data_IF_979454516159
#
_entry.id   IF_979454516159
#
_cell.length_a   1.000
_cell.length_b   1.000
_cell.length_c   1.000
_cell.angle_alpha   90.00
_cell.angle_beta   90.00
_cell.angle_gamma   90.00
#
_symmetry.space_group_name_H-M   'P 1'
#
loop_
_entity.id
_entity.type
_entity.pdbx_description
1 polymer ?
#
# COMPACT_ATOMS: atom_id res chain seq x y z
N UNK A 1 -1.51 -19.57 -23.68
CA UNK A 1 -1.30 -19.51 -22.41
C UNK A 1 -1.72 -17.90 -22.31
N UNK A 2 -3.15 -17.73 -21.19
CA UNK A 2 -2.92 -16.24 -20.82
C UNK A 2 -1.64 -15.64 -20.04
N UNK A 3 -1.12 -14.97 -20.63
CA UNK A 3 -0.48 -14.13 -19.66
C UNK A 3 -1.07 -13.72 -18.42
N UNK A 4 -0.45 -13.80 -17.22
CA UNK A 4 -1.18 -13.10 -16.40
C UNK A 4 -0.26 -11.81 -16.24
N UNK A 5 -1.02 -10.64 -16.18
CA UNK A 5 -0.62 -9.34 -16.16
C UNK A 5 -0.40 -9.49 -15.07
N UNK A 6 0.40 -8.63 -14.03
CA UNK A 6 0.53 -8.35 -12.58
C UNK A 6 1.11 -6.81 -12.77
N UNK A 7 0.52 -5.96 -11.69
CA UNK A 7 0.85 -4.63 -11.68
C UNK A 7 2.13 -4.72 -11.60
N UNK A 8 3.39 -4.20 -11.92
CA UNK A 8 4.55 -3.38 -12.20
C UNK A 8 4.53 -2.72 -10.47
N UNK A 9 6.22 -2.59 -9.84
CA UNK A 9 6.28 -2.52 -8.61
C UNK A 9 6.20 -0.59 -8.81
N UNK A 10 5.95 0.15 -10.02
CA UNK A 10 5.56 1.27 -9.72
C UNK A 10 4.00 1.57 -9.73
N UNK A 11 3.48 0.68 -10.38
CA UNK A 11 2.15 0.92 -10.04
C UNK A 11 1.68 0.51 -8.99
N UNK A 12 2.18 -0.59 -8.18
CA UNK A 12 1.69 -1.01 -6.62
C UNK A 12 2.04 -0.21 -5.82
N UNK A 13 3.37 1.54 -6.13
CA UNK A 13 3.89 2.19 -5.49
C UNK A 13 2.65 3.39 -5.15
N UNK A 14 2.31 3.39 -6.57
CA UNK A 14 1.64 4.68 -6.49
C UNK A 14 0.16 4.11 -6.35
N UNK A 15 -0.12 2.89 -5.92
CA UNK A 15 -1.62 2.45 -5.59
C UNK A 15 -1.77 2.65 -4.08
N UNK A 16 -0.71 2.35 -3.25
CA UNK A 16 0.07 1.69 -1.89
C UNK A 16 0.16 3.50 -1.42
N UNK A 17 0.51 4.34 -2.66
CA UNK A 17 0.86 6.39 -2.26
C UNK A 17 -0.58 6.35 -2.28
N UNK A 18 -1.67 6.73 -3.06
CA UNK A 18 -2.82 6.76 -2.75
C UNK A 18 -3.78 6.48 -1.86
N UNK A 19 -3.41 5.49 -1.34
CA UNK A 19 -4.20 4.77 0.06
C UNK A 19 -3.32 5.30 1.54
N UNK A 20 -2.35 6.00 1.38
CA UNK A 20 -1.35 6.36 2.31
C UNK A 20 -2.06 7.29 2.74
N UNK A 21 -2.02 8.14 1.77
CA UNK A 21 -2.37 9.69 1.66
C UNK A 21 -3.72 10.06 2.24
N UNK A 22 -4.77 8.97 1.61
CA UNK A 22 -6.00 9.22 1.81
C UNK A 22 -6.28 8.58 3.65
N UNK A 23 -5.28 7.29 4.06
CA UNK A 23 -5.50 7.51 5.68
C UNK A 23 -4.82 8.25 6.38
N UNK A 24 -3.40 9.01 6.34
CA UNK A 24 -2.90 10.13 7.03
C UNK A 24 -3.53 10.94 6.86
N UNK A 25 -4.51 11.24 5.77
CA UNK A 25 -4.47 12.86 5.26
C UNK A 25 -3.49 13.97 5.02
N UNK A 26 -3.12 13.02 4.05
CA UNK A 26 -1.53 14.12 4.02
C UNK A 26 -1.31 13.12 2.19
N UNK A 27 -0.45 14.56 1.85
CA UNK A 27 0.02 14.22 0.55
C UNK A 27 1.77 13.89 0.79
N UNK A 28 1.73 13.15 -0.49
CA UNK A 28 3.23 12.12 -0.75
C UNK A 28 3.31 12.50 -2.02
N UNK A 29 4.41 13.71 -2.01
CA UNK A 29 5.20 14.06 -3.27
C UNK A 29 5.82 13.27 -4.31
N UNK A 30 6.40 12.19 -3.64
CA UNK A 30 7.09 11.15 -4.62
C UNK A 30 6.92 9.91 -4.03
N UNK A 31 6.45 8.77 -4.63
CA UNK A 31 5.95 7.61 -4.57
C UNK A 31 7.80 6.41 -4.14
N UNK A 32 8.62 7.20 -3.59
CA UNK A 32 9.72 6.72 -3.38
C UNK A 32 9.46 5.61 -1.95
N UNK A 33 10.41 4.54 -2.22
CA UNK A 33 10.03 2.64 -1.43
C UNK A 33 10.09 4.06 -0.43
N UNK A 34 11.54 5.01 0.20
CA UNK A 34 11.93 5.30 1.75
C UNK A 34 10.51 5.85 2.18
N UNK A 35 10.24 6.65 1.60
CA UNK A 35 8.81 7.45 2.00
C UNK A 35 7.46 6.66 1.79
N UNK A 36 7.24 5.67 1.21
CA UNK A 36 6.55 4.89 1.62
C UNK A 36 6.51 4.20 2.94
N UNK A 37 7.78 3.31 2.65
CA UNK A 37 8.39 2.76 3.99
C UNK A 37 8.06 3.59 5.11
N UNK A 38 8.14 4.93 5.63
CA UNK A 38 8.67 6.10 6.46
C UNK A 38 6.85 6.13 6.66
N UNK A 39 5.69 6.22 5.91
CA UNK A 39 4.22 6.34 6.25
C UNK A 39 3.74 4.95 6.46
N UNK A 40 4.21 3.49 6.17
CA UNK A 40 3.96 2.37 6.55
C UNK A 40 4.37 2.22 8.00
N UNK A 41 5.43 2.80 8.34
CA UNK A 41 5.89 3.06 10.02
C UNK A 41 5.16 3.93 10.78
N UNK A 42 4.61 4.77 10.08
CA UNK A 42 3.99 5.89 11.13
C UNK A 42 2.36 5.39 11.03
N UNK A 43 1.69 4.50 10.65
CA UNK A 43 0.28 3.73 10.55
C UNK A 43 0.62 2.79 11.78
N UNK A 44 2.11 2.48 12.54
CA UNK A 44 1.79 1.46 14.17
C UNK A 44 1.61 2.76 14.97
N UNK A 45 1.09 4.12 15.10
CA UNK A 45 0.78 4.99 16.13
C UNK A 45 -0.69 5.12 15.64
N UNK A 46 -0.90 4.44 15.15
CA UNK A 46 -2.84 4.03 15.05
C UNK A 46 -3.08 3.14 15.92
N UNK A 47 -2.48 1.97 16.16
CA UNK A 47 -3.00 0.48 16.76
C UNK A 47 -3.53 0.14 17.16
N UNK A 48 -4.87 1.09 17.49
CA UNK A 48 -5.69 0.94 18.81
C UNK A 48 -6.82 0.56 18.81
N UNK A 49 -7.50 0.45 17.82
CA UNK A 49 -8.76 -0.68 17.04
C UNK A 49 -8.16 -1.75 16.56
N UNK A 50 -9.24 -2.58 16.58
CA UNK A 50 -8.72 -4.02 16.03
C UNK A 50 -9.10 -3.68 14.22
N UNK A 51 -9.81 -2.72 13.92
CA UNK A 51 -9.85 -2.27 12.72
C UNK A 51 -8.54 -1.81 12.10
N UNK A 52 -7.48 -1.13 13.30
CA UNK A 52 -6.42 0.02 12.51
C UNK A 52 -5.42 -1.12 13.05
N UNK A 53 -5.79 -2.46 13.87
CA UNK A 53 -4.70 -3.30 14.01
C UNK A 53 -4.31 -4.35 12.55
N UNK A 54 -5.96 -4.01 11.93
CA UNK A 54 -6.15 -5.41 10.44
C UNK A 54 -5.11 -4.47 9.40
N UNK A 55 -5.31 -3.06 8.99
CA UNK A 55 -4.90 -2.20 8.64
C UNK A 55 -2.97 -1.97 8.78
N UNK A 56 -2.80 -2.01 9.59
CA UNK A 56 -1.03 -2.06 10.16
C UNK A 56 -0.43 -3.46 10.03
N UNK A 57 -0.97 -4.82 9.99
CA UNK A 57 -1.10 -6.09 9.70
C UNK A 57 -0.72 -6.32 7.91
N UNK A 58 -1.39 -5.51 7.49
CA UNK A 58 -1.93 -5.84 5.78
C UNK A 58 -0.55 -4.64 5.52
N UNK A 59 -0.17 -3.54 5.66
CA UNK A 59 0.93 -2.85 5.69
C UNK A 59 2.23 -3.13 5.84
N UNK A 60 1.95 -4.08 6.92
CA UNK A 60 3.30 -4.84 7.64
C UNK A 60 3.90 -5.62 6.29
N UNK A 61 2.67 -6.54 5.93
CA UNK A 61 2.57 -7.57 4.51
C UNK A 61 3.15 -6.99 3.18
N UNK A 62 2.73 -5.86 3.17
CA UNK A 62 2.96 -5.03 1.52
C UNK A 62 4.33 -4.72 1.63
N UNK A 63 4.88 -4.13 3.44
CA UNK A 63 6.07 -3.59 3.32
C UNK A 63 7.59 -4.88 2.61
N UNK A 64 6.94 -6.03 3.35
CA UNK A 64 8.10 -7.12 3.39
C UNK A 64 8.00 -7.57 2.01
N UNK A 65 7.04 -7.29 1.48
CA UNK A 65 6.79 -7.85 -0.25
C UNK A 65 7.52 -7.24 -1.33
N UNK A 66 6.88 -5.84 -1.21
CA UNK A 66 6.88 -4.57 -2.14
C UNK A 66 8.17 -4.20 -2.04
N UNK A 67 8.96 -3.77 -0.74
CA UNK A 67 10.44 -3.44 -0.46
C UNK A 67 11.46 -4.76 0.33
N UNK A 68 11.61 -5.43 -1.04
CA UNK A 68 12.51 -6.73 -0.26
C UNK A 68 14.13 -6.12 -0.13
N UNK A 69 14.63 -6.62 0.72
CA UNK A 69 16.11 -6.18 0.59
C UNK A 69 16.86 -6.50 -0.78
N UNK A 70 16.94 -7.42 -1.70
CA UNK A 70 17.21 -7.47 -2.79
C UNK A 70 16.89 -6.76 -3.72
N UNK A 71 15.73 -6.08 -3.30
CA UNK A 71 15.09 -5.09 -4.59
C UNK A 71 14.44 -5.43 -5.32
N UNK A 72 14.56 -7.24 -5.36
CA UNK A 72 14.00 -7.56 -6.55
C UNK A 72 12.76 -8.25 -6.11
N UNK A 73 11.15 -7.89 -6.59
CA UNK A 73 10.11 -8.23 -6.08
C UNK A 73 9.49 -9.47 -7.33
N UNK A 74 9.58 -10.03 -6.29
CA UNK A 74 8.89 -11.72 -7.47
C UNK A 74 7.70 -11.50 -8.07
N UNK A 75 7.30 -11.96 -9.36
CA UNK A 75 5.68 -11.85 -9.29
C UNK A 75 4.63 -12.33 -8.41
N UNK A 76 5.04 -13.27 -7.94
CA UNK A 76 4.08 -14.05 -7.03
C UNK A 76 3.72 -12.98 -5.84
N UNK A 77 4.77 -11.99 -5.22
CA UNK A 77 4.75 -10.73 -4.23
C UNK A 77 3.96 -9.39 -5.24
N UNK A 78 4.11 -9.21 -6.20
CA UNK A 78 3.55 -8.87 -6.95
C UNK A 78 1.87 -8.71 -7.03
N UNK A 79 1.23 -10.04 -6.86
CA UNK A 79 0.69 -10.41 -7.29
C UNK A 79 -0.55 -10.41 -5.72
N UNK A 80 0.24 -10.37 -4.40
CA UNK A 80 0.08 -10.71 -3.16
C UNK A 80 -0.02 -8.74 -2.54
N UNK A 81 0.81 -8.07 -3.06
CA UNK A 81 0.63 -6.53 -2.80
C UNK A 81 -0.71 -5.88 -3.19
N UNK A 82 -0.96 -6.72 -4.90
CA UNK A 82 -2.40 -5.87 -5.39
C UNK A 82 -3.75 -6.31 -4.82
N UNK A 83 -3.73 -7.51 -4.29
CA UNK A 83 -4.46 -7.82 -3.19
C UNK A 83 -4.72 -7.37 -2.18
N UNK A 84 -3.13 -7.28 -1.36
CA UNK A 84 -3.17 -6.79 -0.33
C UNK A 84 -3.42 -5.16 -0.33
N UNK A 85 -3.18 -4.32 -1.15
CA UNK A 85 -3.26 -2.94 -1.43
C UNK A 85 -4.49 -2.49 -1.89
N UNK A 86 -5.47 -3.21 -2.74
CA UNK A 86 -6.89 -3.10 -2.75
C UNK A 86 -7.92 -3.47 -1.74
N UNK A 87 -7.25 -4.47 -0.72
CA UNK A 87 -8.17 -4.58 0.64
C UNK A 87 -7.85 -3.43 1.88
N UNK A 88 -7.11 -2.34 1.26
CA UNK A 88 -6.78 -1.58 2.25
C UNK A 88 -7.22 -0.57 1.81
N UNK A 89 -7.35 0.34 0.65
CA UNK A 89 -8.18 1.11 -0.29
C UNK A 89 -9.74 1.10 0.01
N UNK A 90 -10.40 -0.16 0.17
CA UNK A 90 -11.77 -0.31 0.49
C UNK A 90 -11.87 0.53 1.82
N UNK A 91 -10.66 0.77 2.99
CA UNK A 91 -11.20 1.13 4.19
C UNK A 91 -11.33 2.41 3.65
N UNK A 92 -10.45 3.26 2.85
CA UNK A 92 -10.39 4.86 3.02
C UNK A 92 -11.28 5.09 1.77
N UNK A 93 -12.48 3.79 0.91
CA UNK A 93 -13.41 4.29 -0.64
C UNK A 93 -13.99 5.37 -0.29
N UNK A 94 -14.53 5.87 0.84
CA UNK A 94 -15.40 7.12 0.70
C UNK A 94 -14.47 8.47 0.65
N UNK A 95 -13.31 8.73 1.14
CA UNK A 95 -12.42 9.02 0.87
C UNK A 95 -11.76 9.44 -0.25
N UNK A 96 -11.33 8.34 -0.70
CA UNK A 96 -11.25 8.66 -2.15
C UNK A 96 -11.61 8.75 -3.21
N UNK A 97 -13.34 8.44 -3.12
CA UNK A 97 -14.25 8.96 -4.15
C UNK A 97 -14.23 10.50 -4.28
N UNK A 98 -14.03 11.04 -2.64
CA UNK A 98 -13.86 12.68 -3.10
C UNK A 98 -13.05 13.19 -3.77
N UNK A 99 -11.96 12.74 -3.92
CA UNK A 99 -10.92 13.31 -4.36
C UNK A 99 -10.35 13.15 -6.03
N UNK A 100 -11.52 12.41 -6.92
CA UNK A 100 -11.95 12.07 -7.97
C UNK A 100 -12.69 12.76 -8.79
N UNK A 101 -13.63 13.31 -7.90
CA UNK A 101 -14.80 14.38 -8.51
C UNK A 101 -14.18 15.44 -8.06
#
# INVERSE_FOLDING_TARGET
MEELIFKTKQELNEDLRIFLEAYHKTKILEAKDDSLKMYILLAKNKNKTPKEKLINFKLLRVDERLFPEDGNMPPKDAIICEFLIDELKKYVAKTIKNRIT
#
